data_IF_674459418965
#
_entry.id   IF_674459418965
#
_cell.length_a   1.000
_cell.length_b   1.000
_cell.length_c   1.000
_cell.angle_alpha   90.00
_cell.angle_beta   90.00
_cell.angle_gamma   90.00
#
_symmetry.space_group_name_H-M   'P 1'
#
loop_
_entity.id
_entity.type
_entity.pdbx_description
1 polymer ?
#
# COMPACT_ATOMS: atom_id res chain seq x y z
N UNK A 1 12.48 -12.44 -6.59
CA UNK A 1 13.20 -12.52 -5.65
C UNK A 1 12.80 -12.34 -3.93
N UNK A 2 11.62 -12.63 -3.68
CA UNK A 2 11.39 -12.18 -2.03
C UNK A 2 11.89 -13.40 -1.48
N UNK A 3 12.95 -13.19 -0.25
CA UNK A 3 13.41 -14.06 0.10
C UNK A 3 12.27 -14.07 1.61
N UNK A 4 11.54 -15.07 1.77
CA UNK A 4 10.90 -15.48 2.88
C UNK A 4 11.82 -15.75 4.17
N UNK A 5 12.21 -15.05 4.73
CA UNK A 5 12.44 -14.87 5.90
C UNK A 5 11.16 -15.83 6.98
N UNK A 6 11.62 -17.27 6.99
CA UNK A 6 10.54 -18.27 8.31
C UNK A 6 10.86 -17.53 9.46
N UNK A 7 10.36 -16.80 9.93
CA UNK A 7 10.24 -16.50 11.42
C UNK A 7 9.93 -17.44 12.38
N UNK A 8 11.35 -17.49 12.96
CA UNK A 8 11.13 -18.66 14.26
C UNK A 8 10.71 -18.30 15.40
N UNK A 9 9.34 -18.89 15.86
CA UNK A 9 8.49 -17.61 16.68
C UNK A 9 9.61 -17.64 17.95
N UNK A 10 10.58 -18.27 18.51
CA UNK A 10 10.99 -18.19 19.82
C UNK A 10 12.93 -17.66 19.90
N UNK A 11 13.12 -16.78 18.91
CA UNK A 11 13.84 -16.10 18.78
C UNK A 11 13.73 -14.67 18.99
N UNK A 12 15.09 -13.81 19.59
CA UNK A 12 14.73 -12.28 19.97
C UNK A 12 14.67 -11.98 17.92
N UNK A 13 14.52 -10.77 17.58
CA UNK A 13 14.50 -9.95 16.09
C UNK A 13 16.38 -9.45 16.64
N UNK A 14 16.24 -9.05 15.81
CA UNK A 14 18.12 -8.36 15.47
C UNK A 14 17.70 -6.60 15.96
N UNK A 15 16.93 -6.01 15.75
CA UNK A 15 16.30 -4.69 16.18
C UNK A 15 15.53 -4.63 17.42
N UNK A 16 15.42 -5.60 18.23
CA UNK A 16 15.31 -5.79 19.74
C UNK A 16 16.56 -6.14 20.11
N UNK A 17 17.34 -6.90 19.54
CA UNK A 17 18.77 -7.15 20.21
C UNK A 17 19.92 -5.87 20.15
N UNK A 18 19.55 -4.93 19.54
CA UNK A 18 20.63 -3.74 19.05
C UNK A 18 19.80 -3.20 20.03
N UNK A 19 18.53 -2.46 20.00
CA UNK A 19 18.07 -1.91 20.95
C UNK A 19 18.43 -2.33 22.42
N UNK A 20 18.52 -3.47 22.86
CA UNK A 20 19.04 -3.28 24.26
C UNK A 20 20.59 -3.32 24.32
N UNK A 21 21.65 -3.41 23.21
CA UNK A 21 22.68 -3.01 23.44
C UNK A 21 23.05 -1.34 23.63
N UNK A 22 22.21 -1.02 22.37
CA UNK A 22 22.46 0.24 22.46
C UNK A 22 21.80 1.24 24.00
N UNK A 23 20.93 0.79 24.36
CA UNK A 23 20.38 1.38 25.71
C UNK A 23 21.51 0.80 27.13
N UNK A 24 22.39 -0.02 26.77
CA UNK A 24 23.68 -0.11 27.43
C UNK A 24 24.51 -0.10 27.48
N UNK A 25 25.26 1.06 26.05
CA UNK A 25 26.14 2.09 25.74
C UNK A 25 27.04 0.88 25.55
N UNK A 26 26.58 -0.19 24.87
CA UNK A 26 27.29 -1.32 24.18
C UNK A 26 27.63 -0.90 22.54
N UNK A 27 29.45 -1.13 22.48
CA UNK A 27 29.61 -1.05 20.78
C UNK A 27 29.36 -2.25 19.83
N UNK A 28 28.09 -1.86 18.44
CA UNK A 28 28.42 -3.33 17.95
C UNK A 28 29.90 -3.39 16.92
N UNK A 29 30.64 -4.98 17.32
CA UNK A 29 31.40 -4.84 16.72
C UNK A 29 31.13 -5.80 15.32
N UNK A 30 30.51 -6.60 15.50
CA UNK A 30 30.16 -7.35 13.97
C UNK A 30 29.00 -8.09 14.29
N UNK A 31 28.11 -8.40 12.81
CA UNK A 31 27.49 -8.88 12.76
C UNK A 31 27.03 -10.06 11.64
N UNK A 32 26.80 -11.72 11.96
CA UNK A 32 26.66 -12.25 11.27
C UNK A 32 25.29 -13.27 10.55
N UNK A 33 24.23 -12.95 9.82
CA UNK A 33 23.46 -13.72 9.43
C UNK A 33 23.31 -14.83 9.54
N UNK A 34 24.41 -15.07 9.13
CA UNK A 34 23.93 -16.93 8.33
C UNK A 34 24.77 -17.80 10.02
N UNK A 35 25.26 -17.40 10.81
CA UNK A 35 25.80 -17.86 12.32
C UNK A 35 24.03 -17.37 13.20
N UNK A 36 23.51 -15.86 12.82
CA UNK A 36 22.17 -15.65 13.27
C UNK A 36 23.46 -15.33 14.93
N UNK A 37 24.23 -14.17 14.45
CA UNK A 37 25.40 -13.25 15.75
C UNK A 37 25.23 -12.15 15.91
N UNK A 38 25.29 -11.54 16.86
CA UNK A 38 25.44 -10.31 17.25
C UNK A 38 26.73 -10.29 18.00
N UNK A 39 27.73 -9.79 17.69
CA UNK A 39 29.34 -9.30 19.01
C UNK A 39 28.89 -8.05 19.24
N UNK A 40 28.95 -7.46 20.38
CA UNK A 40 29.35 -5.95 21.02
C UNK A 40 30.38 -6.36 22.05
N UNK A 41 31.01 -5.47 22.14
CA UNK A 41 31.87 -4.72 23.04
C UNK A 41 31.56 -3.90 24.17
N UNK A 42 31.73 -4.27 25.31
CA UNK A 42 31.92 -2.72 26.37
C UNK A 42 33.08 -2.21 26.76
N UNK A 43 32.74 -1.03 27.49
CA UNK A 43 34.11 0.03 27.23
C UNK A 43 35.22 -0.41 28.39
N UNK A 44 34.86 -1.79 28.87
CA UNK A 44 35.70 -2.79 29.37
C UNK A 44 36.69 -3.49 28.75
N UNK A 45 36.56 -3.89 27.38
CA UNK A 45 36.93 -4.26 26.57
C UNK A 45 36.05 -6.11 26.41
N UNK A 46 34.68 -6.21 27.63
CA UNK A 46 34.21 -7.45 27.52
C UNK A 46 33.73 -7.59 25.89
N UNK A 47 34.00 -8.65 25.31
CA UNK A 47 32.93 -8.88 23.95
C UNK A 47 32.20 -10.27 24.39
N UNK A 48 30.55 -9.43 23.85
CA UNK A 48 29.20 -9.92 24.23
C UNK A 48 28.78 -11.13 22.73
N UNK A 49 28.60 -11.78 22.59
CA UNK A 49 28.45 -12.35 20.91
C UNK A 49 26.76 -12.86 21.84
N UNK A 50 25.70 -12.26 21.22
CA UNK A 50 24.44 -12.52 21.33
C UNK A 50 23.63 -13.78 19.70
N UNK A 51 23.26 -14.92 20.23
CA UNK A 51 22.79 -15.94 19.21
C UNK A 51 21.33 -15.49 19.29
N UNK A 52 21.02 -14.90 18.69
CA UNK A 52 19.57 -13.94 18.56
C UNK A 52 18.29 -15.47 18.40
N UNK A 53 18.68 -16.26 17.68
CA UNK A 53 17.79 -17.45 17.27
C UNK A 53 17.39 -18.45 18.20
N UNK A 54 18.82 -18.62 19.02
CA UNK A 54 18.79 -19.77 20.00
C UNK A 54 18.23 -18.92 21.94
N UNK A 55 18.25 -17.35 21.74
CA UNK A 55 18.46 -16.84 22.93
C UNK A 55 20.08 -17.32 23.80
N UNK A 56 20.97 -17.42 23.15
CA UNK A 56 22.17 -17.91 24.04
C UNK A 56 22.82 -16.95 23.92
N UNK A 57 23.46 -16.19 25.20
CA UNK A 57 24.79 -15.23 25.13
C UNK A 57 25.76 -16.10 25.44
N UNK A 58 27.22 -15.26 24.99
CA UNK A 58 28.26 -15.93 25.33
C UNK A 58 29.12 -14.41 25.71
N UNK A 59 29.76 -14.84 26.98
CA UNK A 59 30.55 -13.36 27.07
C UNK A 59 32.27 -13.82 27.27
N UNK A 60 33.07 -13.07 26.44
CA UNK A 60 34.43 -12.98 26.65
C UNK A 60 35.18 -12.23 27.99
N UNK A 61 35.29 -12.65 28.67
CA UNK A 61 36.29 -12.32 29.91
C UNK A 61 37.50 -11.91 29.95
N UNK A 62 38.09 -11.37 30.62
CA UNK A 62 39.52 -11.74 31.40
C UNK A 62 39.38 -11.37 32.59
N UNK A 63 39.83 -12.52 33.34
CA UNK A 63 39.52 -13.11 34.36
C UNK A 63 40.95 -13.12 35.73
N UNK A 64 40.78 -12.76 36.73
CA UNK A 64 42.55 -11.94 37.25
C UNK A 64 43.41 -13.48 37.25
N UNK A 65 42.29 -14.31 37.84
CA UNK A 65 42.90 -15.71 38.38
C UNK A 65 43.50 -16.68 37.11
N UNK A 66 42.44 -16.54 36.20
CA UNK A 66 42.11 -17.63 35.00
C UNK A 66 42.25 -17.10 33.65
N UNK A 67 43.28 -16.04 33.57
CA UNK A 67 43.09 -15.09 32.20
C UNK A 67 41.50 -15.14 31.30
N UNK A 68 42.05 -15.39 30.19
CA UNK A 68 41.08 -15.58 29.34
C UNK A 68 39.55 -16.96 29.25
N UNK A 69 38.35 -16.19 29.83
CA UNK A 69 37.30 -17.10 29.73
C UNK A 69 36.04 -16.70 29.02
N UNK A 70 35.37 -17.71 28.80
CA UNK A 70 34.12 -17.40 27.86
C UNK A 70 33.28 -18.34 28.76
N UNK A 71 32.14 -17.52 29.40
CA UNK A 71 30.50 -18.23 29.64
C UNK A 71 29.72 -18.27 28.56
N UNK A 72 28.85 -19.37 28.53
CA UNK A 72 27.64 -19.38 27.89
C UNK A 72 26.33 -19.78 28.66
N UNK A 73 25.56 -19.07 28.58
CA UNK A 73 24.05 -19.09 28.97
C UNK A 73 23.13 -19.44 28.05
N UNK A 74 22.37 -20.37 27.81
CA UNK A 74 21.64 -20.97 26.90
C UNK A 74 19.97 -20.27 27.49
N UNK A 75 18.93 -20.40 26.50
CA UNK A 75 17.71 -20.31 26.73
C UNK A 75 17.17 -18.46 27.81
N UNK A 76 18.18 -17.79 27.41
CA UNK A 76 17.84 -16.57 28.00
C UNK A 76 16.46 -16.06 27.87
N UNK A 77 15.80 -15.54 28.79
CA UNK A 77 14.38 -14.75 28.81
C UNK A 77 15.04 -13.24 28.73
N UNK A 78 14.22 -12.40 28.07
CA UNK A 78 14.42 -10.94 27.53
C UNK A 78 14.81 -10.44 29.14
N UNK A 79 14.70 -10.70 30.13
CA UNK A 79 15.36 -10.19 31.36
C UNK A 79 16.55 -10.15 31.64
N UNK A 80 16.68 -11.70 31.49
CA UNK A 80 17.99 -12.00 31.44
C UNK A 80 19.19 -11.49 30.51
N UNK A 81 18.93 -10.83 28.91
CA UNK A 81 19.37 -10.53 28.43
C UNK A 81 20.20 -8.87 28.89
N UNK A 82 18.82 -8.38 29.41
CA UNK A 82 19.20 -6.92 30.06
C UNK A 82 20.42 -7.11 31.22
N UNK A 83 20.04 -7.66 32.45
CA UNK A 83 20.57 -8.37 33.38
C UNK A 83 22.40 -8.87 32.91
N UNK A 84 22.50 -9.22 31.84
CA UNK A 84 23.90 -9.73 31.32
C UNK A 84 24.34 -8.82 31.03
N UNK A 85 23.83 -7.56 30.02
CA UNK A 85 24.30 -6.50 28.84
C UNK A 85 24.64 -5.27 30.08
N UNK A 86 23.98 -5.69 31.44
CA UNK A 86 24.10 -4.03 32.54
C UNK A 86 25.68 -4.70 32.95
N UNK A 87 25.81 -6.13 33.58
CA UNK A 87 26.97 -6.59 34.16
C UNK A 87 26.94 -7.93 33.57
N UNK A 88 28.18 -7.60 32.85
CA UNK A 88 28.43 -9.27 31.47
C UNK A 88 29.00 -10.24 32.92
N UNK A 89 29.53 -9.91 34.19
CA UNK A 89 30.12 -10.73 34.98
C UNK A 89 28.87 -11.17 35.84
N UNK A 90 27.62 -10.88 35.69
CA UNK A 90 26.35 -11.56 36.51
C UNK A 90 26.44 -12.78 36.45
N UNK A 91 26.58 -13.73 35.19
CA UNK A 91 26.88 -14.87 34.79
C UNK A 91 27.15 -15.80 35.95
N UNK A 92 28.04 -15.86 36.76
CA UNK A 92 28.15 -16.30 38.09
C UNK A 92 27.13 -16.75 38.70
N UNK A 93 26.51 -17.38 38.90
CA UNK A 93 25.70 -18.30 40.14
C UNK A 93 24.74 -19.29 39.83
N UNK A 94 23.72 -18.79 38.83
CA UNK A 94 22.89 -20.13 38.46
C UNK A 94 23.46 -21.14 37.37
N UNK A 95 23.99 -22.07 38.02
CA UNK A 95 24.22 -23.57 37.62
C UNK A 95 25.59 -23.83 37.78
N UNK A 96 26.01 -23.73 38.52
CA UNK A 96 27.34 -24.14 39.22
C UNK A 96 26.60 -25.44 40.30
N UNK A 97 26.92 -26.56 40.01
CA UNK A 97 26.58 -27.40 41.16
C UNK A 97 27.23 -27.06 42.58
N UNK A 98 26.29 -26.56 43.33
CA UNK A 98 26.88 -26.48 44.88
C UNK A 98 27.55 -27.93 45.31
N UNK A 99 28.81 -28.34 45.57
CA UNK A 99 29.19 -29.48 46.09
C UNK A 99 28.33 -29.32 47.46
N UNK A 100 27.31 -30.85 47.66
CA UNK A 100 26.89 -31.26 48.81
C UNK A 100 27.48 -31.19 50.68
N UNK A 101 28.91 -31.03 50.31
CA UNK A 101 29.74 -31.59 51.41
C UNK A 101 29.98 -30.50 52.50
N UNK A 102 28.95 -29.38 52.65
CA UNK A 102 29.41 -28.30 53.65
C UNK A 102 28.16 -28.11 54.00
N UNK A 103 26.88 -28.61 54.36
CA UNK A 103 26.02 -28.36 55.28
C UNK A 103 26.05 -29.69 56.37
N UNK A 104 26.40 -30.88 56.24
CA UNK A 104 26.25 -31.79 57.41
C UNK A 104 27.48 -31.41 58.23
N UNK A 105 28.37 -30.86 58.00
CA UNK A 105 29.29 -30.20 58.72
C UNK A 105 29.28 -29.06 59.84
N UNK A 106 27.99 -28.50 59.49
CA UNK A 106 27.44 -26.84 60.45
C UNK A 106 26.41 -27.39 61.31
N UNK A 107 25.99 -28.44 61.17
CA UNK A 107 24.59 -29.40 61.85
C UNK A 107 25.76 -29.96 63.29
N UNK A 108 27.10 -30.56 62.84
CA UNK A 108 27.80 -31.14 64.14
C UNK A 108 28.50 -30.42 64.92
N UNK A 109 28.80 -28.96 65.04
CA UNK A 109 28.93 -28.14 66.17
C UNK A 109 28.11 -27.88 67.24
N UNK A 110 26.96 -27.50 66.87
CA UNK A 110 26.07 -26.92 67.82
C UNK A 110 25.45 -27.92 68.80
N UNK A 111 25.89 -29.30 69.27
CA UNK A 111 25.28 -30.09 70.04
C UNK A 111 26.06 -30.69 71.67
N UNK A 112 27.45 -30.01 70.93
CA UNK A 112 28.33 -30.62 72.41
C UNK A 112 28.50 -29.90 73.42
N UNK A 113 27.89 -28.77 74.00
CA UNK A 113 27.95 -27.61 75.29
C UNK A 113 26.24 -27.27 75.16
N UNK A 114 25.70 -28.45 76.35
CA UNK A 114 24.35 -27.86 76.63
C UNK A 114 24.56 -27.31 78.45
N UNK A 115 24.04 -26.16 78.40
CA UNK A 115 23.06 -26.00 79.47
C UNK A 115 21.34 -25.37 79.21
N UNK A 116 20.63 -26.58 79.14
CA UNK A 116 19.23 -26.83 78.90
C UNK A 116 18.56 -25.68 79.69
N UNK A 117 18.37 -24.69 78.62
CA UNK A 117 16.74 -24.00 78.65
C UNK A 117 16.36 -24.40 77.77
N UNK A 118 14.97 -25.42 78.44
CA UNK A 118 13.74 -25.60 77.73
C UNK A 118 12.75 -24.57 76.41
N UNK A 119 13.65 -24.25 75.94
CA UNK A 119 13.43 -23.30 74.62
C UNK A 119 11.42 -23.63 74.41
N UNK A 120 10.58 -23.04 74.50
CA UNK A 120 9.54 -23.94 74.39
C UNK A 120 9.67 -23.84 73.09
N UNK A 121 9.62 -24.73 72.09
CA UNK A 121 9.38 -24.50 70.67
C UNK A 121 8.04 -24.55 70.09
N UNK A 122 7.14 -24.42 70.86
CA UNK A 122 5.54 -23.91 70.91
C UNK A 122 5.32 -22.59 70.29
N UNK A 123 6.18 -21.76 71.42
CA UNK A 123 6.04 -19.94 71.52
C UNK A 123 7.10 -19.64 70.27
N UNK A 124 8.19 -20.53 70.02
CA UNK A 124 8.91 -19.89 68.57
C UNK A 124 7.97 -20.29 67.22
N UNK A 125 6.91 -21.48 67.03
CA UNK A 125 6.13 -21.71 66.24
C UNK A 125 5.02 -20.70 66.01
N UNK A 126 4.60 -20.40 67.18
CA UNK A 126 3.22 -19.36 67.59
C UNK A 126 4.34 -18.00 66.69
N UNK A 127 5.18 -17.65 67.01
CA UNK A 127 5.67 -16.47 66.63
C UNK A 127 6.20 -16.25 64.94
N UNK A 128 6.51 -17.66 64.88
CA UNK A 128 6.84 -17.99 63.00
C UNK A 128 5.15 -17.75 62.31
N UNK A 129 4.16 -18.14 62.81
CA UNK A 129 3.02 -17.95 62.29
C UNK A 129 2.91 -16.70 62.50
N UNK A 130 2.85 -15.32 63.47
CA UNK A 130 2.75 -14.24 63.35
C UNK A 130 3.31 -13.66 61.76
N UNK A 131 4.55 -13.99 62.12
CA UNK A 131 5.49 -13.32 60.72
C UNK A 131 4.86 -13.41 59.44
N UNK A 132 4.47 -15.11 58.83
CA UNK A 132 4.29 -14.97 58.16
C UNK A 132 2.88 -14.36 58.26
N UNK A 133 1.97 -14.49 59.05
CA UNK A 133 0.57 -13.74 58.59
C UNK A 133 0.68 -12.14 58.58
N UNK A 134 1.79 -10.87 58.82
CA UNK A 134 2.29 -10.26 58.41
C UNK A 134 3.25 -9.77 57.07
N UNK A 135 3.63 -10.84 56.57
CA UNK A 135 4.22 -10.37 55.50
C UNK A 135 2.89 -11.01 54.37
N UNK A 136 1.96 -12.02 54.75
CA UNK A 136 0.64 -12.22 53.53
C UNK A 136 -0.16 -10.97 53.71
N UNK A 137 -0.07 -10.01 54.93
CA UNK A 137 -1.17 -8.72 54.70
C UNK A 137 -0.26 -7.86 54.27
N UNK A 138 1.32 -7.54 53.93
CA UNK A 138 1.85 -6.62 53.38
C UNK A 138 2.24 -7.20 51.95
N UNK A 139 2.08 -8.18 51.51
CA UNK A 139 1.66 -8.76 50.29
C UNK A 139 0.32 -8.57 49.55
N UNK A 140 -0.53 -8.42 50.78
CA UNK A 140 -1.63 -7.81 50.26
C UNK A 140 -1.97 -6.21 49.72
N UNK A 141 -1.63 -5.92 50.79
CA UNK A 141 -1.69 -4.48 50.42
C UNK A 141 -0.79 -3.92 49.17
N UNK A 142 0.59 -4.52 48.80
CA UNK A 142 1.53 -4.59 47.87
C UNK A 142 0.43 -5.18 46.38
N UNK A 143 -0.14 -5.75 46.09
CA UNK A 143 -0.88 -6.38 45.40
C UNK A 143 -1.99 -5.55 44.91
N UNK A 144 -2.68 -4.97 46.04
CA UNK A 144 -3.77 -3.42 46.05
C UNK A 144 -3.53 -2.50 45.23
N UNK A 145 -1.94 -1.83 45.61
CA UNK A 145 -1.09 -1.43 45.20
C UNK A 145 -1.04 -1.11 43.73
N UNK A 146 0.01 -2.15 43.46
CA UNK A 146 -0.53 -2.61 41.89
C UNK A 146 -1.16 -2.54 41.21
N UNK A 147 -2.05 -3.22 41.54
CA UNK A 147 -3.71 -3.25 40.72
C UNK A 147 -4.55 -2.14 40.90
N UNK A 148 -4.06 -1.20 41.61
CA UNK A 148 -4.36 0.03 41.10
C UNK A 148 -3.45 1.32 40.51
N UNK A 149 -2.30 0.70 40.23
CA UNK A 149 -1.18 1.23 38.99
C UNK A 149 -1.79 0.75 37.37
N UNK A 150 -1.92 -0.74 37.85
CA UNK A 150 -2.44 -0.72 36.23
C UNK A 150 -3.44 -0.33 36.07
N UNK A 151 -4.55 -0.20 36.70
CA UNK A 151 -5.75 0.29 36.24
C UNK A 151 -5.68 2.02 35.46
N UNK A 152 -4.50 2.08 36.70
CA UNK A 152 -4.41 3.87 36.46
C UNK A 152 -3.76 4.05 34.52
N UNK A 153 -2.89 3.41 34.55
CA UNK A 153 -1.64 2.97 33.16
C UNK A 153 -3.23 2.60 31.79
N UNK A 154 -4.17 1.37 32.07
CA UNK A 154 -5.06 1.18 31.37
C UNK A 154 -6.14 2.25 31.29
N UNK A 155 -6.15 2.94 32.61
CA UNK A 155 -7.32 4.46 31.49
C UNK A 155 -6.77 5.20 30.73
N UNK A 156 -5.24 5.71 31.42
CA UNK A 156 -4.29 6.41 30.69
C UNK A 156 -3.98 6.13 29.18
N UNK A 157 -4.46 4.71 28.64
CA UNK A 157 -4.27 4.28 27.21
C UNK A 157 -5.06 4.23 26.79
N UNK A 158 -6.60 3.91 27.41
CA UNK A 158 -7.44 4.05 26.78
C UNK A 158 -8.15 5.90 26.37
N UNK A 159 -7.59 6.54 27.00
CA UNK A 159 -7.75 7.86 26.95
C UNK A 159 -6.54 8.29 25.88
N UNK A 160 -5.77 7.74 25.71
CA UNK A 160 -4.70 8.21 25.05
C UNK A 160 -5.19 7.43 23.68
N UNK A 161 -5.64 6.40 23.56
CA UNK A 161 -6.50 5.61 22.34
C UNK A 161 -7.98 6.77 21.86
N UNK A 162 -8.22 7.54 22.85
CA UNK A 162 -9.50 7.88 22.47
C UNK A 162 -9.30 9.43 21.98
N UNK A 163 -8.30 10.19 22.43
CA UNK A 163 -7.72 11.56 21.92
C UNK A 163 -7.33 11.00 20.27
N UNK A 164 -6.64 10.01 20.25
CA UNK A 164 -6.09 9.12 18.75
C UNK A 164 -7.18 9.43 17.92
N UNK A 165 -8.33 8.66 18.20
CA UNK A 165 -9.40 8.17 17.30
C UNK A 165 -9.91 9.54 16.88
N UNK A 166 -10.82 10.65 18.10
CA UNK A 166 -10.49 11.99 17.74
C UNK A 166 -9.94 12.54 16.98
N UNK A 167 -8.83 12.89 16.64
CA UNK A 167 -7.73 13.20 15.85
C UNK A 167 -7.99 12.76 14.45
N UNK A 168 -7.92 11.46 14.45
CA UNK A 168 -8.13 10.47 13.17
C UNK A 168 -9.78 11.05 12.74
N UNK A 169 -10.47 11.43 13.00
CA UNK A 169 -11.86 11.75 12.96
C UNK A 169 -11.68 13.12 12.55
N UNK A 170 -11.11 13.88 13.33
CA UNK A 170 -10.91 15.06 12.52
C UNK A 170 -10.35 15.44 10.81
N UNK A 171 -9.24 14.88 11.12
CA UNK A 171 -8.33 14.66 10.01
C UNK A 171 -9.09 14.05 8.69
N UNK A 172 -9.69 12.86 9.13
CA UNK A 172 -11.10 12.13 8.17
C UNK A 172 -12.05 13.11 7.59
N UNK A 173 -12.46 13.91 8.51
CA UNK A 173 -13.85 14.98 8.17
C UNK A 173 -12.96 16.25 7.33
N UNK A 174 -11.76 16.80 7.63
CA UNK A 174 -10.78 17.55 6.91
C UNK A 174 -10.81 17.04 5.39
N UNK A 175 -9.91 16.06 5.46
CA UNK A 175 -10.11 15.50 3.61
C UNK A 175 -11.20 14.75 3.03
N UNK A 176 -12.55 15.01 3.46
CA UNK A 176 -13.66 14.62 3.77
C UNK A 176 -14.08 16.53 2.62
N UNK A 177 -13.99 17.20 3.53
CA UNK A 177 -14.33 18.63 2.59
C UNK A 177 -13.10 19.19 1.34
N UNK A 178 -12.25 18.61 1.67
CA UNK A 178 -11.26 19.01 0.30
C UNK A 178 -12.32 18.17 -0.85
N UNK A 179 -11.83 16.78 -0.23
CA UNK A 179 -12.75 16.51 -1.94
C UNK A 179 -14.40 16.88 -2.28
N UNK A 180 -15.08 17.31 -1.34
CA UNK A 180 -16.09 17.65 -1.56
C UNK A 180 -15.94 19.46 -2.92
N UNK A 181 -15.20 20.26 -2.12
CA UNK A 181 -14.57 21.51 -2.56
C UNK A 181 -14.08 21.04 -4.16
N UNK A 182 -13.44 20.07 -4.39
CA UNK A 182 -12.93 19.23 -5.60
C UNK A 182 -13.73 18.70 -6.44
N UNK A 183 -14.40 18.40 -6.22
CA UNK A 183 -15.74 17.67 -6.86
C UNK A 183 -16.54 18.76 -7.32
N UNK A 184 -16.69 19.77 -6.81
CA UNK A 184 -17.59 21.07 -7.10
C UNK A 184 -16.70 21.85 -8.05
N UNK A 185 -15.17 21.76 -8.34
CA UNK A 185 -14.43 22.33 -8.89
C UNK A 185 -14.59 21.50 -10.15
N UNK A 186 -14.61 20.70 -10.31
CA UNK A 186 -14.50 19.52 -11.76
C UNK A 186 -16.30 19.73 -11.88
N UNK A 187 -16.73 19.48 -11.37
CA UNK A 187 -18.21 19.84 -11.92
C UNK A 187 -18.24 21.15 -12.70
N UNK A 188 -18.09 22.14 -12.01
CA UNK A 188 -17.71 23.83 -12.51
C UNK A 188 -17.17 23.65 -14.17
N UNK A 189 -16.25 22.89 -14.18
CA UNK A 189 -15.23 22.61 -15.24
C UNK A 189 -15.69 21.74 -16.32
N UNK A 190 -16.63 21.02 -16.10
CA UNK A 190 -17.60 20.12 -17.12
C UNK A 190 -18.61 20.68 -17.34
N UNK A 191 -18.75 21.87 -16.85
CA UNK A 191 -20.15 23.12 -16.93
C UNK A 191 -19.90 23.85 -18.13
N UNK A 192 -18.27 24.42 -18.03
CA UNK A 192 -17.42 24.93 -18.82
C UNK A 192 -16.91 24.62 -20.11
N UNK A 193 -17.17 23.28 -20.37
CA UNK A 193 -16.62 22.56 -21.29
C UNK A 193 -17.81 22.46 -22.06
N UNK A 194 -18.87 21.53 -21.44
CA UNK A 194 -20.08 21.67 -22.27
C UNK A 194 -20.54 22.97 -22.76
N UNK A 195 -19.84 24.60 -22.41
CA UNK A 195 -20.65 25.48 -22.65
C UNK A 195 -19.79 25.72 -23.77
N UNK A 196 -18.52 25.63 -23.87
CA UNK A 196 -17.67 25.38 -25.55
C UNK A 196 -17.94 24.98 -26.08
N UNK A 197 -18.32 23.34 -26.06
CA UNK A 197 -18.39 22.80 -26.99
C UNK A 197 -19.65 23.29 -27.83
N UNK A 198 -20.93 23.61 -27.19
CA UNK A 198 -21.86 24.25 -27.73
C UNK A 198 -21.43 25.61 -28.64
N UNK A 199 -20.53 26.24 -28.23
CA UNK A 199 -19.80 27.28 -29.05
C UNK A 199 -19.77 26.64 -30.52
N UNK A 200 -18.90 25.94 -29.98
CA UNK A 200 -18.02 25.04 -31.48
C UNK A 200 -18.81 24.87 -32.25
N UNK A 201 -19.84 23.85 -32.14
CA UNK A 201 -20.93 23.37 -32.48
C UNK A 201 -21.43 24.68 -33.64
N UNK A 202 -21.63 25.47 -32.51
CA UNK A 202 -22.64 26.75 -33.48
C UNK A 202 -21.53 27.08 -34.26
N UNK A 203 -20.39 27.79 -33.59
CA UNK A 203 -19.59 28.20 -34.94
C UNK A 203 -19.36 27.36 -36.56
N UNK A 204 -19.29 25.78 -36.40
CA UNK A 204 -19.09 24.82 -37.42
C UNK A 204 -20.53 25.28 -37.99
N UNK A 205 -21.82 25.28 -37.49
CA UNK A 205 -23.00 25.83 -38.15
C UNK A 205 -23.18 26.62 -39.03
N UNK A 206 -22.45 27.74 -38.29
CA UNK A 206 -22.32 29.26 -39.09
C UNK A 206 -21.37 29.02 -40.36
N UNK A 207 -20.33 28.09 -40.22
CA UNK A 207 -19.19 27.86 -41.27
C UNK A 207 -19.45 27.40 -42.21
N UNK A 208 -20.30 26.28 -41.83
CA UNK A 208 -21.08 25.32 -43.34
C UNK A 208 -22.57 26.50 -44.05
N UNK A 209 -22.92 27.56 -43.27
CA UNK A 209 -23.80 28.07 -43.93
C UNK A 209 -23.34 29.46 -44.84
N UNK A 210 -22.27 29.78 -44.44
CA UNK A 210 -21.23 30.78 -45.10
C UNK A 210 -20.68 29.93 -46.36
N UNK A 211 -20.49 28.55 -46.30
CA UNK A 211 -19.59 27.58 -47.06
C UNK A 211 -20.77 27.43 -48.50
N UNK A 212 -22.06 27.14 -48.02
CA UNK A 212 -22.83 26.77 -48.69
C UNK A 212 -23.52 28.67 -49.67
N UNK A 213 -23.20 29.35 -48.87
CA UNK A 213 -23.64 30.27 -49.50
C UNK A 213 -22.57 30.75 -50.77
N UNK A 214 -21.75 30.61 -50.48
CA UNK A 214 -20.41 31.15 -51.46
C UNK A 214 -20.30 30.34 -52.42
N UNK A 215 -20.98 28.57 -52.09
CA UNK A 215 -20.85 28.04 -53.20
C UNK A 215 -22.36 28.23 -54.11
N UNK A 216 -23.51 28.34 -53.38
CA UNK A 216 -24.56 29.28 -54.64
C UNK A 216 -24.13 30.53 -55.39
N UNK A 217 -23.57 31.22 -54.42
CA UNK A 217 -22.79 32.36 -55.21
C UNK A 217 -22.03 32.08 -56.36
N UNK A 218 -21.21 30.61 -56.20
CA UNK A 218 -20.30 30.89 -56.99
C UNK A 218 -20.85 30.05 -58.85
N UNK A 219 -22.00 29.49 -58.02
CA UNK A 219 -23.34 28.79 -59.45
C UNK A 219 -24.00 29.45 -60.14
N UNK A 220 -24.48 30.80 -59.07
CA UNK A 220 -24.79 31.61 -59.72
C UNK A 220 -24.28 32.30 -60.66
N UNK A 221 -22.59 32.73 -60.31
CA UNK A 221 -22.11 33.94 -61.33
C UNK A 221 -21.63 32.48 -62.56
N UNK A 222 -20.97 31.20 -62.37
CA UNK A 222 -20.87 30.37 -63.14
C UNK A 222 -22.72 30.23 -64.38
N UNK A 223 -23.63 30.14 -64.11
CA UNK A 223 -24.49 30.13 -64.55
C UNK A 223 -25.04 31.77 -65.10
N UNK A 224 -24.28 33.02 -65.23
CA UNK A 224 -24.45 33.97 -65.66
C UNK A 224 -23.25 34.47 -66.98
N UNK A 225 -21.59 33.47 -66.66
CA UNK A 225 -20.98 33.39 -67.63
C UNK A 225 -20.86 32.59 -68.91
N UNK A 226 -20.31 33.34 -69.36
CA UNK A 226 -20.17 32.21 -71.23
C UNK A 226 -18.96 31.39 -70.95
N UNK A 227 -19.33 30.61 -71.60
CA UNK A 227 -18.34 29.51 -71.42
C UNK A 227 -17.07 29.15 -72.40
N UNK A 228 -17.14 30.38 -73.48
CA UNK A 228 -16.53 29.72 -74.55
C UNK A 228 -15.62 31.51 -74.38
N UNK A 229 -16.37 32.09 -73.90
CA UNK A 229 -15.37 33.84 -73.68
C UNK A 229 -15.20 34.27 -72.51
N UNK A 230 -15.84 34.07 -71.10
CA UNK A 230 -15.97 34.03 -70.02
C UNK A 230 -16.59 35.76 -69.61
N UNK A 231 -17.48 35.94 -70.40
CA UNK A 231 -18.40 37.37 -70.29
C UNK A 231 -19.15 36.93 -69.22
N UNK A 232 -19.04 37.84 -68.01
CA UNK A 232 -20.69 37.65 -67.56
C UNK A 232 -21.88 38.83 -67.60
N UNK A 233 -22.56 38.42 -68.29
CA UNK A 233 -24.20 38.68 -68.13
C UNK A 233 -24.81 38.94 -67.18
N UNK A 234 -25.71 39.87 -67.07
CA UNK A 234 -26.75 40.20 -66.07
C UNK A 234 -27.47 39.26 -65.75
N UNK A 235 -28.35 37.96 -66.54
CA UNK A 235 -29.17 37.04 -65.84
C UNK A 235 -28.92 35.69 -67.44
N UNK A 236 -29.37 34.35 -67.21
CA UNK A 236 -28.74 33.48 -68.15
C UNK A 236 -29.64 33.27 -69.19
N UNK A 237 -30.42 34.31 -69.46
CA UNK A 237 -31.16 34.64 -70.65
C UNK A 237 -30.59 35.39 -71.52
N UNK A 238 -29.80 36.70 -71.29
CA UNK A 238 -28.70 37.42 -71.67
C UNK A 238 -27.50 36.67 -72.27
N UNK A 239 -26.62 35.46 -71.45
CA UNK A 239 -25.96 34.78 -71.89
C UNK A 239 -26.15 34.08 -72.47
N UNK A 240 -27.18 33.17 -72.67
CA UNK A 240 -27.84 32.52 -73.77
C UNK A 240 -27.99 32.92 -74.97
N UNK A 241 -28.70 34.37 -75.30
CA UNK A 241 -28.52 34.86 -76.24
C UNK A 241 -27.26 35.33 -76.91
N UNK A 242 -26.28 35.65 -75.96
CA UNK A 242 -25.08 36.21 -76.64
C UNK A 242 -24.04 34.94 -77.36
N UNK A 243 -24.94 33.53 -76.37
CA UNK A 243 -24.21 32.24 -76.99
C UNK A 243 -24.66 32.25 -78.41
N UNK A 244 -25.80 32.22 -78.59
CA UNK A 244 -26.65 31.97 -80.10
C UNK A 244 -25.89 32.62 -80.86
N UNK A 245 -25.87 34.24 -80.05
CA UNK A 245 -25.40 34.99 -81.84
C UNK A 245 -23.68 35.28 -81.60
N UNK A 246 -23.08 35.31 -80.95
CA UNK A 246 -21.53 35.22 -80.76
C UNK A 246 -20.93 34.26 -81.06
N UNK A 247 -21.33 32.53 -80.95
CA UNK A 247 -20.80 31.51 -80.97
C UNK A 247 -20.77 30.45 -82.00
N UNK A 248 -22.15 30.96 -82.60
CA UNK A 248 -23.26 30.63 -83.89
C UNK A 248 -22.74 28.85 -83.84
N UNK A 249 -23.29 27.90 -82.86
CA UNK A 249 -23.47 27.00 -82.54
C UNK A 249 -24.83 26.76 -82.22
N UNK A 250 -25.66 25.88 -83.43
CA UNK A 250 -27.34 24.97 -83.63
C UNK A 250 -26.63 24.32 -82.24
N UNK A 251 -27.49 24.66 -80.98
CA UNK A 251 -27.68 23.72 -80.21
C UNK A 251 -28.21 22.49 -80.42
N UNK A 252 -27.17 21.43 -80.17
CA UNK A 252 -28.05 19.98 -80.52
C UNK A 252 -29.06 19.51 -79.80
N UNK A 253 -30.18 19.80 -80.49
CA UNK A 253 -31.70 19.12 -80.21
C UNK A 253 -31.51 18.20 -79.05
N UNK A 254 -31.33 18.49 -77.74
CA UNK A 254 -31.53 17.31 -76.64
C UNK A 254 -32.32 16.41 -77.11
N UNK A 255 -31.92 15.22 -77.32
CA UNK A 255 -31.91 13.93 -77.79
C UNK A 255 -32.04 13.03 -76.13
N UNK A 256 -33.18 12.64 -75.58
CA UNK A 256 -33.74 11.96 -74.76
C UNK A 256 -32.72 11.05 -74.12
N UNK A 257 -32.12 11.27 -73.41
CA UNK A 257 -31.16 10.49 -72.77
C UNK A 257 -31.97 9.56 -72.19
N UNK A 258 -32.43 8.12 -72.55
CA UNK A 258 -33.24 6.76 -71.66
C UNK A 258 -31.78 6.86 -70.82
N UNK A 259 -32.47 7.22 -69.99
CA UNK A 259 -32.28 6.85 -67.99
C UNK A 259 -31.92 5.59 -67.93
N UNK A 260 -30.27 5.30 -68.20
CA UNK A 260 -29.80 4.11 -68.44
C UNK A 260 -30.15 3.51 -66.82
N UNK A 261 -30.93 2.40 -66.37
CA UNK A 261 -31.11 1.99 -64.87
C UNK A 261 -30.13 1.70 -64.15
N UNK A 262 -29.45 2.68 -63.06
CA UNK A 262 -28.15 2.49 -62.28
C UNK A 262 -28.51 1.09 -61.44
N UNK A 263 -27.71 0.35 -62.13
CA UNK A 263 -26.49 -0.67 -61.18
C UNK A 263 -27.36 -1.73 -60.26
N UNK A 264 -27.49 -2.54 -60.32
CA UNK A 264 -26.72 -3.75 -60.04
C UNK A 264 -26.46 -4.04 -58.03
N UNK A 265 -27.46 -4.54 -57.51
CA UNK A 265 -27.29 -5.05 -55.79
C UNK A 265 -26.26 -6.28 -55.89
N UNK A 266 -24.93 -6.22 -55.59
CA UNK A 266 -23.83 -7.59 -55.48
C UNK A 266 -23.77 -7.79 -54.14
N UNK A 267 -24.09 -9.39 -54.08
CA UNK A 267 -23.98 -10.38 -52.72
C UNK A 267 -22.00 -10.09 -52.07
N UNK A 268 -22.37 -9.71 -50.69
CA UNK A 268 -20.87 -9.15 -49.82
C UNK A 268 -20.17 -10.60 -49.79
N UNK A 269 -20.70 -12.16 -49.97
CA UNK A 269 -20.51 -13.02 -49.83
C UNK A 269 -20.16 -14.06 -50.75
N UNK A 270 -20.70 -13.65 -52.25
CA UNK A 270 -19.96 -14.46 -53.46
C UNK A 270 -20.50 -13.82 -54.88
N UNK A 271 -20.40 -12.26 -54.78
CA UNK A 271 -19.52 -11.51 -55.32
C UNK A 271 -20.67 -11.46 -56.81
N UNK A 272 -21.95 -11.86 -56.95
CA UNK A 272 -22.68 -11.97 -57.80
C UNK A 272 -23.87 -10.97 -58.11
N UNK A 273 -23.86 -10.42 -59.25
CA UNK A 273 -24.41 -9.11 -59.30
C UNK A 273 -25.68 -9.26 -59.67
N UNK A 274 -26.88 -8.79 -59.42
CA UNK A 274 -28.38 -9.15 -59.45
C UNK A 274 -29.24 -7.76 -59.65
N UNK A 275 -30.30 -7.82 -60.72
CA UNK A 275 -30.55 -6.47 -61.51
C UNK A 275 -31.55 -6.13 -60.53
N UNK A 276 -32.07 -6.79 -59.48
CA UNK A 276 -32.52 -5.84 -58.55
C UNK A 276 -32.53 -6.52 -57.01
N UNK A 277 -32.51 -5.34 -56.11
CA UNK A 277 -32.47 -5.59 -54.46
C UNK A 277 -33.30 -7.04 -54.28
N UNK A 278 -34.33 -7.25 -54.92
CA UNK A 278 -35.21 -8.17 -54.48
C UNK A 278 -35.20 -9.47 -54.63
N UNK A 279 -34.20 -9.79 -55.90
CA UNK A 279 -33.31 -10.88 -56.37
C UNK A 279 -31.92 -11.10 -55.68
N UNK A 280 -31.17 -10.25 -55.28
CA UNK A 280 -30.37 -10.36 -54.16
C UNK A 280 -30.25 -10.72 -52.79
N UNK A 281 -31.90 -10.49 -52.09
CA UNK A 281 -32.33 -11.07 -51.23
C UNK A 281 -32.75 -12.48 -51.44
N UNK A 282 -33.70 -12.67 -52.12
CA UNK A 282 -34.21 -14.11 -52.63
C UNK A 282 -32.82 -14.78 -52.17
N UNK A 283 -31.63 -14.65 -52.82
CA UNK A 283 -30.43 -15.57 -52.90
C UNK A 283 -29.62 -15.49 -51.82
N UNK A 284 -29.84 -14.35 -51.00
CA UNK A 284 -29.33 -14.47 -49.83
C UNK A 284 -30.22 -15.20 -48.77
N UNK A 285 -31.59 -15.70 -48.71
CA UNK A 285 -31.68 -16.57 -48.78
C UNK A 285 -32.06 -18.06 -49.04
N UNK A 286 -31.81 -18.32 -50.18
CA UNK A 286 -31.19 -19.81 -50.65
C UNK A 286 -29.72 -19.89 -49.98
N UNK A 287 -28.78 -18.95 -49.87
CA UNK A 287 -27.52 -19.14 -49.53
C UNK A 287 -27.17 -19.40 -48.28
N UNK A 288 -28.23 -19.12 -47.23
CA UNK A 288 -27.27 -18.17 -46.08
C UNK A 288 -26.95 -17.44 -45.65
N UNK A 289 -26.64 -16.80 -46.85
CA UNK A 289 -25.89 -15.02 -46.79
C UNK A 289 -26.38 -14.36 -45.74
N UNK A 290 -26.49 -14.01 -44.72
CA UNK A 290 -27.01 -12.92 -43.61
C UNK A 290 -26.07 -12.97 -42.91
N UNK A 291 -25.49 -11.63 -42.49
CA UNK A 291 -25.16 -11.61 -41.36
C UNK A 291 -25.23 -11.81 -39.87
N UNK A 292 -25.00 -12.87 -38.94
CA UNK A 292 -25.01 -13.19 -37.94
C UNK A 292 -24.96 -11.33 -36.92
N UNK A 293 -25.81 -10.71 -36.73
CA UNK A 293 -25.56 -9.91 -35.75
C UNK A 293 -25.25 -10.27 -34.48
N UNK A 294 -23.83 -10.44 -33.99
CA UNK A 294 -23.76 -10.60 -33.00
C UNK A 294 -22.60 -9.30 -32.22
#
# INVERSE_FOLDING_TARGET
EESSTTHNKDGWSVDFVRGAALSNGLKEVAYNPTSRVISFQTQDGVRINIYYSTRTIGTALDHPNQGKTQLFRRKCSSQNLFEILQNPRSHTGKGYKKHPQNEEERLRQDTEYGYGVVVDEEEDLRNCILEVDEQIEELAMKRKSLLKSIKRHDDNRMQEAARMREKMNERNAELAEIIRQEEERLQKIKEEEDRLQKIIEKEEGLRKIKEAAEEQQQRELAQRTCSECHSVFSNEHTRDQHFRDRHNLVLPLRKSQHIKPYIYSVCEYCHLEFETMYSLDQHKDAMGHWKSHT
#
